data_IF_456131447483
#
_entry.id   IF_456131447483
#
_cell.length_a   1.000
_cell.length_b   1.000
_cell.length_c   1.000
_cell.angle_alpha   90.00
_cell.angle_beta   90.00
_cell.angle_gamma   90.00
#
_symmetry.space_group_name_H-M   'P 1'
#
loop_
_entity.id
_entity.type
_entity.pdbx_description
1 polymer ?
#
# COMPACT_ATOMS: atom_id res chain seq x y z
N UNK A 1 1.46 -16.68 -9.22
CA UNK A 1 1.66 -15.16 -8.61
C UNK A 1 1.32 -15.18 -6.87
N UNK A 2 2.16 -14.70 -5.86
CA UNK A 2 1.72 -13.97 -4.68
C UNK A 2 0.58 -13.46 -4.42
N UNK A 3 -0.48 -14.10 -4.02
CA UNK A 3 -2.00 -13.30 -3.50
C UNK A 3 -1.62 -11.65 -3.04
N UNK A 4 -2.08 -10.81 -3.98
CA UNK A 4 -2.06 -9.46 -3.21
C UNK A 4 -2.79 -9.27 -2.12
N UNK A 5 -2.20 -8.56 -1.34
CA UNK A 5 -2.65 -8.15 -0.32
C UNK A 5 -3.93 -6.36 -0.30
N UNK A 6 -3.50 -6.27 -1.48
CA UNK A 6 -4.97 -4.78 -1.48
C UNK A 6 -4.40 -4.85 -3.27
N UNK A 7 -5.39 -4.39 -3.72
CA UNK A 7 -5.75 -3.61 -5.01
C UNK A 7 -6.25 -2.51 -5.41
N UNK A 8 -5.51 -2.00 -6.49
CA UNK A 8 -5.98 -1.06 -7.05
C UNK A 8 -6.48 -1.00 -8.36
N UNK A 9 -7.40 -0.59 -8.05
CA UNK A 9 -8.48 -0.83 -9.59
C UNK A 9 -8.25 1.06 -10.59
N UNK A 10 -7.57 0.47 -11.64
CA UNK A 10 -7.40 1.89 -12.22
C UNK A 10 -8.51 2.25 -13.50
N UNK A 11 -9.45 3.21 -13.78
CA UNK A 11 -9.80 3.52 -14.87
C UNK A 11 -9.07 3.87 -15.86
N UNK A 12 -8.91 3.56 -17.24
CA UNK A 12 -8.26 3.94 -18.55
C UNK A 12 -8.15 5.26 -18.89
N UNK A 13 -9.56 5.77 -19.43
CA UNK A 13 -9.95 7.29 -19.84
C UNK A 13 -9.81 7.79 -18.59
N UNK A 14 -9.20 8.77 -18.50
CA UNK A 14 -8.87 9.77 -17.54
C UNK A 14 -7.66 9.81 -16.66
N UNK A 15 -7.80 8.66 -15.55
CA UNK A 15 -6.21 8.26 -14.92
C UNK A 15 -5.50 7.83 -15.83
N UNK A 16 -5.15 6.90 -17.37
CA UNK A 16 -3.85 6.76 -17.71
C UNK A 16 -4.64 7.67 -18.82
N UNK A 17 -5.02 7.42 -19.59
CA UNK A 17 -5.61 7.93 -20.77
C UNK A 17 -6.15 9.26 -21.09
N UNK A 18 -5.54 10.25 -21.20
CA UNK A 18 -6.28 11.44 -21.39
C UNK A 18 -4.89 12.34 -22.34
N UNK A 19 -6.36 13.04 -23.38
CA UNK A 19 -5.85 13.77 -24.04
C UNK A 19 -5.44 15.11 -22.86
N UNK A 20 -4.41 15.94 -24.30
CA UNK A 20 -3.69 17.07 -23.78
C UNK A 20 -2.23 16.90 -23.98
N UNK A 21 -1.58 17.79 -23.61
CA UNK A 21 -0.06 18.44 -23.87
C UNK A 21 0.89 17.20 -23.67
N UNK A 22 0.66 15.81 -23.79
CA UNK A 22 1.79 14.79 -24.21
C UNK A 22 3.16 14.96 -25.17
N UNK A 23 4.11 14.40 -24.87
CA UNK A 23 4.37 13.46 -25.99
C UNK A 23 4.75 12.27 -26.11
N UNK A 24 3.90 11.37 -24.62
CA UNK A 24 3.81 9.93 -24.50
C UNK A 24 2.60 9.77 -25.55
N UNK A 25 2.45 9.33 -26.77
CA UNK A 25 1.01 9.04 -27.68
C UNK A 25 1.47 8.15 -28.28
N UNK A 26 0.47 6.89 -28.85
CA UNK A 26 0.29 5.91 -29.12
C UNK A 26 -0.67 5.93 -30.04
N UNK A 27 -0.38 5.81 -31.75
CA UNK A 27 -0.99 6.55 -32.70
C UNK A 27 -2.49 4.92 -32.36
N UNK A 28 -3.95 5.48 -32.84
CA UNK A 28 -4.72 4.67 -32.59
C UNK A 28 -5.02 4.09 -33.91
N UNK A 29 -5.40 2.80 -33.99
CA UNK A 29 -5.83 2.00 -35.45
C UNK A 29 -6.97 2.91 -36.13
N UNK A 30 -6.41 3.00 -37.74
CA UNK A 30 -8.02 3.58 -38.41
C UNK A 30 -8.13 5.07 -37.66
N UNK A 31 -7.21 5.94 -36.83
CA UNK A 31 -7.41 7.43 -37.12
C UNK A 31 -7.85 8.05 -38.21
N UNK A 32 -7.98 9.13 -38.09
CA UNK A 32 -8.63 10.07 -38.74
C UNK A 32 -6.88 10.90 -39.38
N UNK A 33 -6.47 10.91 -40.81
CA UNK A 33 -5.26 11.07 -41.30
C UNK A 33 -5.36 12.50 -41.17
N UNK A 34 -6.14 13.33 -41.09
CA UNK A 34 -6.63 14.93 -40.66
C UNK A 34 -6.19 15.36 -39.30
N UNK A 35 -6.39 14.70 -38.92
CA UNK A 35 -6.06 15.21 -37.09
C UNK A 35 -4.43 14.43 -36.74
N UNK A 36 -4.05 15.82 -36.32
CA UNK A 36 -2.74 15.62 -35.57
C UNK A 36 -2.55 14.65 -34.46
N UNK A 37 -1.33 13.72 -34.29
CA UNK A 37 -0.90 13.20 -33.48
C UNK A 37 -1.35 13.43 -31.89
N UNK A 38 -2.36 12.63 -31.11
CA UNK A 38 -3.04 13.14 -29.51
C UNK A 38 -4.41 13.41 -29.63
N UNK A 39 -4.74 14.29 -31.45
CA UNK A 39 -6.43 14.65 -31.18
C UNK A 39 -7.27 13.97 -31.74
N UNK A 40 -6.91 12.62 -32.25
CA UNK A 40 -7.71 11.57 -32.55
C UNK A 40 -8.19 10.98 -31.04
N UNK A 41 -9.64 11.14 -30.79
CA UNK A 41 -10.08 10.13 -29.69
C UNK A 41 -9.81 8.63 -29.97
N UNK A 42 -8.96 8.15 -30.84
CA UNK A 42 -8.61 6.86 -31.28
C UNK A 42 -7.08 6.20 -30.46
N UNK A 43 -6.42 7.39 -30.61
CA UNK A 43 -5.17 7.86 -30.12
C UNK A 43 -5.28 7.45 -28.49
N UNK A 44 -4.05 6.84 -28.20
CA UNK A 44 -3.88 6.80 -26.49
C UNK A 44 -2.59 7.83 -26.18
N UNK A 45 -3.01 8.73 -24.80
CA UNK A 45 -2.37 9.64 -24.12
C UNK A 45 -2.16 9.12 -22.99
N UNK A 46 -0.64 9.27 -22.78
CA UNK A 46 -0.19 8.95 -21.45
C UNK A 46 0.62 10.05 -20.63
N UNK A 47 -0.23 10.61 -20.30
CA UNK A 47 0.06 12.05 -19.30
C UNK A 47 1.20 11.86 -18.17
N UNK A 48 2.31 12.14 -17.66
CA UNK A 48 3.31 12.38 -17.28
C UNK A 48 3.66 10.38 -16.82
N UNK A 49 3.94 9.88 -18.19
CA UNK A 49 4.05 8.63 -18.45
C UNK A 49 5.12 7.77 -16.50
N UNK A 50 6.15 8.69 -16.80
CA UNK A 50 7.13 8.47 -15.91
C UNK A 50 6.58 8.14 -14.16
N UNK A 51 5.65 9.07 -13.79
CA UNK A 51 5.07 9.29 -12.47
C UNK A 51 4.35 8.15 -12.54
N UNK A 52 3.05 7.64 -13.97
CA UNK A 52 2.47 6.68 -13.32
C UNK A 52 2.64 5.11 -13.43
N UNK A 53 4.08 4.75 -14.45
CA UNK A 53 5.28 4.29 -14.48
C UNK A 53 5.57 4.11 -12.78
N UNK A 54 6.47 5.07 -12.29
CA UNK A 54 6.37 4.58 -10.95
C UNK A 54 6.01 4.54 -9.89
N UNK A 55 4.52 4.72 -9.67
CA UNK A 55 3.36 4.52 -9.06
C UNK A 55 3.24 3.03 -8.99
N UNK A 56 2.95 2.36 -10.06
CA UNK A 56 2.32 1.22 -10.64
C UNK A 56 3.74 0.35 -9.67
N UNK A 57 5.08 0.73 -10.44
CA UNK A 57 5.86 -0.07 -9.93
C UNK A 57 6.27 0.01 -8.55
N UNK A 58 6.13 1.03 -7.45
CA UNK A 58 6.04 1.27 -6.59
C UNK A 58 4.80 0.27 -5.44
N UNK A 59 3.76 0.51 -6.17
CA UNK A 59 2.42 -0.12 -5.63
C UNK A 59 2.77 -1.91 -6.09
N UNK A 60 3.41 -2.46 -7.28
CA UNK A 60 3.76 -3.86 -7.01
C UNK A 60 4.80 -4.18 -6.23
N UNK A 61 5.84 -3.50 -6.10
CA UNK A 61 6.90 -4.04 -5.35
C UNK A 61 6.27 -4.44 -3.57
N UNK A 62 5.67 -3.72 -3.58
CA UNK A 62 4.80 -3.55 -1.82
C UNK A 62 3.63 -4.41 -2.00
N UNK A 63 3.23 -5.38 -2.65
CA UNK A 63 2.54 -6.69 -2.61
C UNK A 63 1.03 -5.78 -2.86
N UNK A 64 1.05 -4.93 -3.48
CA UNK A 64 -0.53 -4.28 -4.24
C UNK A 64 -0.47 -4.24 -5.51
N UNK A 65 -1.96 -5.24 -6.25
CA UNK A 65 -1.73 -5.12 -7.62
C UNK A 65 -2.43 -4.16 -7.97
N UNK A 66 -1.81 -3.60 -9.28
CA UNK A 66 -2.74 -2.43 -10.28
C UNK A 66 -3.30 -3.30 -11.06
N UNK A 67 -4.24 -3.12 -11.59
CA UNK A 67 -5.31 -3.77 -12.17
C UNK A 67 -6.07 -2.75 -13.06
N UNK A 68 -6.79 -3.41 -14.08
CA UNK A 68 -7.72 -2.29 -15.31
C UNK A 68 -9.01 -2.45 -14.30
N UNK A 69 -9.98 -1.03 -14.43
CA UNK A 69 -11.18 -1.22 -14.31
C UNK A 69 -12.05 -0.06 -14.63
N UNK A 70 -11.50 -0.17 -16.35
CA UNK A 70 -12.49 0.78 -17.42
C UNK A 70 -13.44 -0.43 -18.38
N UNK A 71 -14.70 0.21 -18.32
CA UNK A 71 -15.68 -0.60 -19.14
C UNK A 71 -15.15 -0.78 -20.28
N UNK A 72 -14.38 -0.56 -20.78
CA UNK A 72 -13.56 -1.28 -22.15
C UNK A 72 -13.64 -2.53 -22.24
N UNK A 73 -13.19 -2.90 -20.77
CA UNK A 73 -12.46 -4.42 -20.66
C UNK A 73 -13.76 -5.37 -21.18
N UNK A 74 -15.08 -4.95 -20.92
CA UNK A 74 -16.41 -5.79 -21.33
C UNK A 74 -16.17 -6.09 -22.83
N UNK A 75 -15.76 -5.00 -24.09
CA UNK A 75 -15.70 -5.28 -25.28
C UNK A 75 -14.93 -5.88 -25.60
N UNK A 76 -15.36 -7.01 -26.78
CA UNK A 76 -14.89 -8.07 -27.34
C UNK A 76 -13.84 -7.17 -28.63
N UNK A 77 -12.69 -7.12 -29.21
CA UNK A 77 -11.81 -6.81 -29.78
C UNK A 77 -12.64 -7.11 -31.26
N UNK A 78 -13.08 -7.47 -31.68
CA UNK A 78 -14.25 -7.34 -32.96
C UNK A 78 -15.22 -6.80 -32.42
N UNK A 79 -15.70 -5.84 -31.57
CA UNK A 79 -16.65 -4.78 -31.36
C UNK A 79 -16.87 -3.78 -32.56
N UNK A 80 -17.90 -4.07 -33.34
CA UNK A 80 -17.99 -2.66 -34.40
C UNK A 80 -17.60 -1.29 -33.88
N UNK A 81 -17.86 -1.04 -32.79
CA UNK A 81 -17.64 0.37 -32.16
C UNK A 81 -16.08 0.52 -31.54
N UNK A 82 -16.01 -0.21 -30.81
CA UNK A 82 -15.29 -0.13 -29.18
C UNK A 82 -14.08 -1.35 -29.79
N UNK A 83 -13.99 -2.02 -30.76
CA UNK A 83 -13.07 -2.96 -31.32
C UNK A 83 -11.39 -2.81 -31.01
N UNK A 84 -11.46 -1.60 -32.08
CA UNK A 84 -10.27 -1.01 -32.09
C UNK A 84 -9.80 0.27 -30.64
N UNK A 85 -10.77 0.40 -29.71
CA UNK A 85 -10.61 1.29 -28.68
C UNK A 85 -9.83 0.17 -27.71
N UNK A 86 -10.77 -0.94 -27.48
CA UNK A 86 -9.66 -2.10 -26.88
C UNK A 86 -8.03 -2.37 -27.22
N UNK A 87 -7.79 -3.03 -28.33
CA UNK A 87 -7.01 -3.19 -29.27
C UNK A 87 -5.95 -2.42 -28.86
N UNK A 88 -6.22 -1.01 -29.30
CA UNK A 88 -4.87 0.43 -28.89
C UNK A 88 -4.87 0.56 -27.97
N UNK A 89 -6.16 0.26 -26.63
CA UNK A 89 -5.41 0.43 -24.98
C UNK A 89 -4.31 -0.41 -24.62
N UNK A 90 -4.89 -1.80 -25.17
CA UNK A 90 -3.79 -2.65 -24.53
C UNK A 90 -2.12 -2.86 -25.39
N UNK A 91 -2.52 -2.57 -26.84
CA UNK A 91 -1.14 -2.20 -27.36
C UNK A 91 -0.42 -1.15 -26.46
N UNK A 92 -1.06 -0.19 -26.23
CA UNK A 92 -0.49 1.18 -25.87
C UNK A 92 -0.19 1.09 -24.35
N UNK A 93 -0.43 -0.05 -23.57
CA UNK A 93 -0.10 0.01 -22.22
C UNK A 93 0.82 -1.25 -22.84
N UNK A 94 1.19 -1.94 -23.22
CA UNK A 94 2.65 -2.64 -23.78
C UNK A 94 3.65 -1.89 -24.14
N UNK A 95 3.22 -1.13 -24.88
CA UNK A 95 4.45 0.09 -25.25
C UNK A 95 4.81 0.66 -24.48
N UNK A 96 4.18 1.12 -23.74
CA UNK A 96 4.75 2.45 -22.71
C UNK A 96 5.28 1.67 -21.36
N UNK A 97 4.55 0.72 -20.81
CA UNK A 97 4.70 -0.11 -19.62
C UNK A 97 5.73 -1.27 -19.55
N UNK A 98 5.95 -1.30 -21.20
CA UNK A 98 6.75 -3.03 -21.66
C UNK A 98 5.14 -4.41 -21.43
N UNK A 99 5.35 -4.64 -22.39
CA UNK A 99 4.75 -6.23 -22.99
C UNK A 99 4.91 -7.24 -21.67
N UNK A 100 5.59 -7.08 -20.95
CA UNK A 100 5.97 -8.18 -19.94
C UNK A 100 5.52 -7.65 -18.15
N UNK A 101 4.68 -6.73 -18.32
CA UNK A 101 4.50 -5.87 -16.85
C UNK A 101 3.43 -6.88 -16.25
N UNK A 102 3.82 -6.44 -14.71
CA UNK A 102 3.73 -7.36 -13.82
C UNK A 102 1.76 -6.80 -13.16
N UNK A 103 1.93 -5.93 -13.69
CA UNK A 103 0.54 -5.50 -13.74
C UNK A 103 -0.54 -4.64 -14.80
N UNK A 104 -1.74 -4.27 -14.26
CA UNK A 104 -2.41 -3.79 -15.61
C UNK A 104 -2.30 -5.05 -16.49
N UNK A 105 -2.65 -6.17 -16.53
CA UNK A 105 -2.12 -7.32 -17.17
C UNK A 105 -4.04 -7.61 -18.27
N UNK A 106 -3.74 -7.86 -19.17
CA UNK A 106 -4.88 -7.89 -20.12
C UNK A 106 -5.59 -9.02 -20.09
N UNK A 107 -4.43 -10.53 -19.79
CA UNK A 107 -5.62 -11.80 -19.46
C UNK A 107 -6.33 -11.91 -18.27
N UNK A 108 -6.47 -11.02 -17.30
CA UNK A 108 -6.81 -10.77 -15.94
C UNK A 108 -8.05 -9.83 -16.36
N UNK A 109 -7.73 -8.92 -17.00
CA UNK A 109 -8.93 -7.35 -17.31
C UNK A 109 -9.73 -8.37 -18.42
N UNK A 110 -9.28 -9.02 -19.32
CA UNK A 110 -10.00 -9.48 -20.33
C UNK A 110 -11.44 -11.16 -19.55
N UNK A 111 -10.44 -12.06 -18.53
CA UNK A 111 -10.97 -12.88 -17.67
C UNK A 111 -11.84 -11.89 -17.16
N UNK A 112 -12.04 -10.96 -16.49
CA UNK A 112 -13.01 -9.94 -16.14
C UNK A 112 -14.31 -9.21 -16.54
N UNK A 113 -13.83 -9.36 -17.65
CA UNK A 113 -14.38 -8.01 -18.67
C UNK A 113 -15.52 -9.34 -19.73
N UNK A 114 -14.89 -10.40 -19.72
CA UNK A 114 -15.88 -11.38 -20.46
C UNK A 114 -17.18 -11.67 -19.39
N UNK A 115 -16.94 -11.84 -18.49
CA UNK A 115 -18.10 -12.11 -17.23
C UNK A 115 -19.08 -10.75 -16.90
N UNK A 116 -19.12 -9.57 -17.78
CA UNK A 116 -19.83 -8.49 -17.40
C UNK A 116 -20.56 -8.10 -18.95
N UNK A 117 -20.22 -8.34 -19.74
CA UNK A 117 -20.72 -7.94 -21.17
C UNK A 117 -21.71 -7.68 -20.90
N UNK A 118 -23.01 -8.11 -20.25
CA UNK A 118 -24.50 -7.75 -19.88
C UNK A 118 -24.80 -6.92 -19.36
N UNK A 119 -23.46 -6.63 -18.24
CA UNK A 119 -23.78 -5.37 -17.11
C UNK A 119 -24.08 -4.01 -17.49
N UNK A 120 -24.64 -3.47 -16.98
CA UNK A 120 -24.61 -2.15 -16.71
C UNK A 120 -23.51 -1.48 -16.28
N UNK A 121 -22.42 -1.02 -16.57
CA UNK A 121 -21.02 -0.42 -15.22
C UNK A 121 -21.06 0.86 -15.58
N UNK A 122 -22.11 1.36 -16.50
CA UNK A 122 -22.19 3.08 -16.83
C UNK A 122 -22.73 3.75 -15.45
N UNK A 123 -23.20 3.25 -14.35
CA UNK A 123 -23.85 3.66 -12.87
C UNK A 123 -22.80 3.59 -12.04
N UNK A 124 -22.65 2.37 -12.28
CA UNK A 124 -21.13 1.70 -10.92
C UNK A 124 -20.22 1.02 -11.98
N UNK A 125 -18.82 0.70 -10.91
CA UNK A 125 -18.33 0.07 -11.57
C UNK A 125 -17.98 -0.94 -10.19
N UNK A 126 -19.03 -1.12 -9.10
CA UNK A 126 -18.77 -2.25 -8.04
C UNK A 126 -18.99 -3.63 -8.43
N UNK A 127 -19.26 -4.03 -9.81
CA UNK A 127 -19.63 -5.25 -10.25
C UNK A 127 -17.88 -6.04 -11.06
N UNK A 128 -17.01 -4.72 -11.50
CA UNK A 128 -15.81 -4.78 -11.53
C UNK A 128 -15.00 -5.38 -10.28
N UNK A 129 -15.29 -4.41 -9.28
CA UNK A 129 -14.53 -4.33 -8.03
C UNK A 129 -15.02 -5.70 -7.21
N UNK A 130 -15.97 -6.25 -7.33
CA UNK A 130 -16.35 -7.79 -6.78
C UNK A 130 -15.83 -9.00 -7.51
N UNK A 131 -15.54 -8.45 -8.65
CA UNK A 131 -15.03 -10.24 -9.36
C UNK A 131 -13.15 -9.70 -9.75
N UNK A 132 -13.02 -8.42 -9.39
CA UNK A 132 -11.17 -8.57 -8.78
C UNK A 132 -11.08 -9.26 -7.51
N UNK A 133 -12.32 -8.78 -6.47
CA UNK A 133 -12.26 -8.88 -4.93
C UNK A 133 -12.23 -10.59 -4.98
N UNK A 134 -13.12 -11.21 -5.80
CA UNK A 134 -13.42 -12.78 -5.75
C UNK A 134 -11.80 -13.32 -6.41
N UNK A 135 -11.47 -13.07 -7.44
CA UNK A 135 -10.78 -13.39 -8.14
C UNK A 135 -9.45 -13.62 -7.25
N UNK A 136 -8.78 -12.55 -6.35
CA UNK A 136 -7.65 -12.95 -5.33
C UNK A 136 -8.01 -12.79 -4.12
N UNK A 137 -9.26 -13.20 -3.43
CA UNK A 137 -9.89 -13.53 -2.41
C UNK A 137 -9.67 -12.10 -1.59
N UNK A 138 -9.76 -10.89 -1.95
CA UNK A 138 -9.78 -9.29 -1.33
C UNK A 138 -10.85 -8.98 -0.70
N UNK A 139 -10.81 -8.83 0.45
CA UNK A 139 -12.07 -7.77 0.88
C UNK A 139 -12.74 -6.12 0.51
N UNK A 140 -13.78 -5.81 0.35
CA UNK A 140 -14.04 -4.61 -0.49
C UNK A 140 -13.20 -3.71 0.36
N UNK A 141 -12.66 -2.92 1.83
CA UNK A 141 -11.62 -2.19 2.14
C UNK A 141 -10.21 -1.95 2.24
N UNK A 142 -10.02 -3.01 1.09
CA UNK A 142 -8.64 -3.11 0.73
C UNK A 142 -8.53 -3.27 -1.08
N UNK A 143 -9.61 -2.83 -1.50
CA UNK A 143 -9.41 -2.27 -3.12
C UNK A 143 -10.02 -1.30 -3.02
N UNK A 144 -9.17 -0.22 -4.16
CA UNK A 144 -9.22 1.07 -4.58
C UNK A 144 -9.37 1.05 -5.87
N UNK A 145 -10.80 1.85 -5.91
CA UNK A 145 -11.08 2.46 -7.54
C UNK A 145 -9.99 3.60 -7.74
N UNK A 146 -9.82 4.16 -8.68
CA UNK A 146 -9.34 5.52 -9.26
C UNK A 146 -9.95 5.63 -10.78
N UNK A 147 -11.00 6.96 -10.66
CA UNK A 147 -11.76 6.84 -11.81
C UNK A 147 -11.66 8.85 -11.96
N UNK A 148 -11.99 9.51 -12.91
CA UNK A 148 -11.64 10.52 -13.19
C UNK A 148 -13.64 10.80 -12.89
N UNK A 149 -14.73 10.28 -13.22
CA UNK A 149 -15.54 10.57 -12.58
C UNK A 149 -16.33 9.93 -11.82
N UNK A 150 -16.85 11.82 -11.00
CA UNK A 150 -16.73 11.31 -9.20
C UNK A 150 -18.07 10.63 -8.85
N UNK A 151 -19.28 10.56 -9.93
CA UNK A 151 -20.49 9.77 -9.84
C UNK A 151 -20.16 8.49 -9.40
N UNK A 152 -18.78 7.67 -9.46
CA UNK A 152 -18.51 6.73 -9.08
C UNK A 152 -18.36 6.28 -7.49
N UNK A 153 -18.07 7.90 -6.82
CA UNK A 153 -17.45 7.37 -5.63
C UNK A 153 -18.25 7.37 -4.85
N UNK A 154 -19.74 7.65 -4.66
CA UNK A 154 -21.29 6.67 -3.86
C UNK A 154 -21.18 5.56 -3.86
N UNK A 155 -21.42 5.25 -4.81
CA UNK A 155 -21.43 3.27 -5.28
C UNK A 155 -20.28 3.16 -4.65
N UNK A 156 -19.45 3.31 -5.27
CA UNK A 156 -18.00 2.56 -4.35
C UNK A 156 -17.71 2.43 -2.82
N UNK A 157 -18.22 3.89 -2.44
CA UNK A 157 -17.89 4.32 -0.54
C UNK A 157 -19.60 3.04 -0.21
N UNK A 158 -20.49 3.28 -0.68
CA UNK A 158 -21.46 2.43 -0.25
C UNK A 158 -21.34 0.82 0.12
N UNK A 159 -20.10 0.49 -1.02
CA UNK A 159 -20.27 -1.24 -1.27
C UNK A 159 -18.72 -1.19 -0.12
N UNK A 160 -18.13 -0.42 0.60
CA UNK A 160 -17.17 -0.44 1.19
C UNK A 160 -15.63 -0.54 0.65
N UNK A 161 -15.77 0.21 -0.42
CA UNK A 161 -14.79 0.26 -1.51
C UNK A 161 -13.85 1.48 -0.96
N UNK A 162 -12.57 1.90 -1.71
CA UNK A 162 -11.80 2.94 -1.51
C UNK A 162 -12.05 3.72 -2.76
N UNK A 163 -12.60 4.81 -2.83
CA UNK A 163 -12.02 5.63 -3.71
C UNK A 163 -11.39 7.05 -3.78
N UNK A 164 -10.97 7.21 -5.39
CA UNK A 164 -9.41 8.51 -5.70
C UNK A 164 -9.57 8.96 -6.41
N UNK A 165 -10.09 10.00 -6.56
CA UNK A 165 -10.58 11.12 -7.73
C UNK A 165 -9.54 11.65 -8.76
N UNK A 166 -9.67 11.20 -9.44
CA UNK A 166 -8.85 11.87 -10.42
C UNK A 166 -9.04 12.90 -11.99
N UNK A 167 -9.46 14.45 -11.06
CA UNK A 167 -10.33 14.77 -12.22
C UNK A 167 -10.24 15.20 -13.52
N UNK A 168 -8.25 15.65 -13.54
CA UNK A 168 -7.38 15.94 -14.86
C UNK A 168 -7.77 17.07 -14.87
N UNK A 169 -8.51 18.13 -14.26
CA UNK A 169 -8.52 19.45 -14.28
C UNK A 169 -7.16 20.23 -14.58
N UNK A 170 -6.10 20.16 -14.03
CA UNK A 170 -4.91 20.86 -13.26
C UNK A 170 -4.37 20.17 -14.90
N UNK A 171 -3.32 21.94 -14.88
CA UNK A 171 -2.10 21.59 -16.07
C UNK A 171 -1.23 20.53 -16.18
N UNK A 172 -1.07 19.60 -16.91
CA UNK A 172 -0.62 18.30 -17.46
C UNK A 172 0.58 18.37 -16.70
N UNK A 173 1.31 16.84 -15.85
CA UNK A 173 2.40 16.53 -15.04
C UNK A 173 2.59 17.69 -14.06
N UNK A 174 1.24 18.59 -13.35
CA UNK A 174 1.54 19.30 -12.39
C UNK A 174 1.31 18.51 -10.98
N UNK A 175 1.85 19.18 -9.90
CA UNK A 175 1.41 18.58 -8.70
C UNK A 175 -0.10 18.03 -8.31
N UNK A 176 -0.80 19.00 -8.60
CA UNK A 176 -2.41 18.99 -9.05
C UNK A 176 -2.82 18.01 -9.99
N UNK A 177 -2.42 17.79 -10.77
CA UNK A 177 -2.85 16.79 -12.21
C UNK A 177 -2.28 15.40 -11.14
N UNK A 178 -0.99 15.29 -10.81
CA UNK A 178 -0.55 13.62 -10.37
C UNK A 178 -1.34 13.51 -8.84
N UNK A 179 -1.84 14.37 -8.27
CA UNK A 179 -2.20 14.36 -7.21
C UNK A 179 -2.87 12.93 -6.42
N UNK A 180 -3.75 12.41 -7.53
CA UNK A 180 -4.22 11.25 -7.33
C UNK A 180 -3.23 10.10 -7.33
N UNK A 181 -2.22 10.17 -8.13
CA UNK A 181 -1.49 9.26 -7.92
C UNK A 181 -0.60 8.85 -6.85
N UNK A 182 -0.34 9.83 -5.88
CA UNK A 182 -0.07 10.16 -4.81
C UNK A 182 -0.16 9.79 -3.70
N UNK A 183 -2.31 10.39 -3.65
CA UNK A 183 -2.59 9.70 -2.67
C UNK A 183 -3.15 8.74 -3.16
N UNK A 184 -3.43 7.66 -3.98
CA UNK A 184 -3.42 6.23 -3.81
C UNK A 184 -2.00 6.05 -3.40
N UNK A 185 -0.98 5.95 -3.34
CA UNK A 185 0.20 5.63 -2.71
C UNK A 185 0.18 5.89 -1.38
N UNK A 186 0.02 7.21 -0.79
CA UNK A 186 -0.66 7.37 0.69
C UNK A 186 -1.67 6.93 1.10
N UNK A 187 -2.40 6.28 0.64
CA UNK A 187 -3.39 5.38 1.13
C UNK A 187 -3.00 3.99 1.19
N UNK A 188 -2.62 3.54 0.61
CA UNK A 188 -2.12 2.40 0.53
C UNK A 188 -0.59 1.94 1.29
N UNK A 189 0.39 2.46 1.30
CA UNK A 189 1.56 2.50 1.27
C UNK A 189 2.46 3.67 2.34
N UNK A 190 2.94 2.83 3.66
CA UNK A 190 3.41 3.85 4.53
C UNK A 190 4.28 4.62 3.78
N UNK A 191 4.47 6.03 4.13
CA UNK A 191 5.30 6.86 3.05
C UNK A 191 6.77 6.39 3.47
N UNK A 192 7.36 6.18 4.58
CA UNK A 192 8.44 5.47 4.47
C UNK A 192 8.91 4.47 2.94
N UNK A 193 7.79 3.51 3.08
CA UNK A 193 8.16 2.47 2.33
C UNK A 193 7.93 3.22 0.41
N UNK A 194 7.14 4.03 0.45
CA UNK A 194 7.01 4.95 -0.95
C UNK A 194 8.38 5.27 -1.08
N UNK A 195 9.02 6.17 -0.19
CA UNK A 195 10.27 6.69 -0.54
C UNK A 195 11.23 5.23 -0.75
N UNK A 196 11.77 4.76 0.14
CA UNK A 196 12.46 3.39 -0.12
C UNK A 196 12.44 2.69 -1.60
N UNK A 197 11.18 2.68 -2.04
CA UNK A 197 10.89 1.88 -3.53
C UNK A 197 11.15 2.88 -4.79
N UNK A 198 10.71 4.37 -4.31
CA UNK A 198 11.10 5.35 -4.94
C UNK A 198 12.95 5.12 -5.17
N UNK A 199 13.74 5.45 -4.70
CA UNK A 199 15.09 5.48 -4.59
C UNK A 199 15.73 4.23 -4.95
N UNK A 200 15.21 3.26 -4.62
CA UNK A 200 15.10 1.87 -5.54
C UNK A 200 14.98 1.47 -6.69
N UNK A 201 14.45 2.50 -7.28
CA UNK A 201 13.61 2.63 -8.79
C UNK A 201 14.95 2.92 -10.04
N UNK A 202 14.65 2.49 -11.28
CA UNK A 202 15.44 2.76 -12.26
C UNK A 202 15.56 3.72 -12.78
N UNK A 203 14.77 4.59 -12.35
CA UNK A 203 14.00 5.95 -13.53
C UNK A 203 15.54 6.71 -13.29
N UNK A 204 15.80 7.48 -13.76
CA UNK A 204 16.70 8.58 -13.59
C UNK A 204 16.33 9.87 -12.19
N UNK A 205 17.42 10.23 -12.01
CA UNK A 205 17.53 11.39 -10.60
C UNK A 205 16.70 12.24 -11.01
N UNK A 206 17.35 13.01 -11.77
CA UNK A 206 16.02 13.94 -11.80
C UNK A 206 14.33 13.10 -11.79
N UNK A 207 14.19 13.05 -12.29
CA UNK A 207 12.31 12.34 -12.22
C UNK A 207 12.03 11.65 -10.81
N UNK A 208 13.04 11.12 -9.96
CA UNK A 208 12.40 10.53 -8.78
C UNK A 208 12.84 12.20 -8.07
N UNK A 209 13.62 12.84 -8.11
CA UNK A 209 13.78 14.23 -7.26
C UNK A 209 12.17 14.75 -7.76
N UNK A 210 11.83 15.33 -9.08
CA UNK A 210 10.46 15.95 -9.07
C UNK A 210 9.62 15.26 -8.77
N UNK A 211 9.66 13.89 -9.23
CA UNK A 211 8.54 12.88 -7.68
C UNK A 211 8.56 12.92 -6.75
N UNK A 212 9.58 13.16 -6.11
CA UNK A 212 10.02 13.05 -4.10
C UNK A 212 9.34 14.39 -3.73
N UNK A 213 9.68 15.73 -4.67
CA UNK A 213 8.96 17.05 -4.17
C UNK A 213 7.56 16.90 -4.85
N UNK A 214 6.64 16.47 -5.67
CA UNK A 214 5.59 16.39 -5.60
C UNK A 214 4.67 16.06 -4.88
N UNK A 215 5.31 14.40 -4.47
CA UNK A 215 4.49 13.93 -3.56
C UNK A 215 4.93 14.66 -1.95
N UNK A 216 5.40 15.28 -1.58
CA UNK A 216 5.93 16.10 -0.44
C UNK A 216 4.63 17.22 -0.49
N UNK A 217 4.90 17.65 -1.62
CA UNK A 217 4.13 18.79 -1.82
C UNK A 217 2.48 18.67 -1.23
N UNK A 218 1.22 17.18 -2.04
CA UNK A 218 0.51 17.14 -1.60
C UNK A 218 0.32 16.26 -0.47
N UNK A 219 1.29 15.99 -0.01
CA UNK A 219 0.88 15.55 1.12
C UNK A 219 0.97 16.66 2.51
N UNK A 220 2.18 17.54 2.01
CA UNK A 220 2.02 18.77 3.06
C UNK A 220 0.96 19.30 2.70
N UNK A 221 0.38 19.68 1.54
CA UNK A 221 -1.75 20.54 1.48
C UNK A 221 -2.48 19.87 1.44
N UNK A 222 -2.27 18.17 1.96
CA UNK A 222 -3.77 17.58 2.16
C UNK A 222 -3.80 16.80 2.96
N UNK A 223 -4.66 17.76 3.97
CA UNK A 223 -4.69 17.48 6.05
C UNK A 223 -5.34 16.14 6.13
N UNK A 224 -6.13 15.83 5.09
CA UNK A 224 -6.63 13.92 5.31
C UNK A 224 -5.90 13.12 4.80
N UNK A 225 -4.61 13.26 3.89
CA UNK A 225 -3.45 12.37 3.82
C UNK A 225 -2.96 12.17 5.16
N UNK A 226 -2.40 13.45 5.75
CA UNK A 226 -1.74 13.64 6.30
C UNK A 226 -2.33 12.76 7.47
N UNK A 227 -3.76 13.09 8.36
CA UNK A 227 -4.39 12.21 9.52
C UNK A 227 -4.12 10.67 8.76
N UNK A 228 -4.56 10.53 7.57
CA UNK A 228 -4.46 8.57 6.96
C UNK A 228 -2.83 7.96 7.44
N UNK A 229 -2.16 9.18 7.06
CA UNK A 229 -0.59 8.23 7.63
C UNK A 229 -0.33 8.72 8.97
N UNK A 230 -0.88 9.72 9.83
CA UNK A 230 -0.58 10.26 11.05
C UNK A 230 -1.19 8.96 12.10
N UNK A 231 -2.66 8.18 11.61
CA UNK A 231 -3.13 6.97 12.05
C UNK A 231 -2.01 5.97 12.20
N UNK A 232 -1.84 5.41 10.64
CA UNK A 232 -0.75 4.44 10.43
C UNK A 232 1.04 4.49 10.98
N UNK A 233 1.08 6.04 10.67
CA UNK A 233 2.56 6.64 11.53
C UNK A 233 2.09 6.25 13.19
N UNK A 234 1.40 6.13 13.73
CA UNK A 234 1.40 6.26 15.48
C UNK A 234 0.90 4.83 15.47
N UNK A 235 0.62 3.83 14.84
CA UNK A 235 1.11 3.08 15.44
C UNK A 235 2.02 1.83 14.86
N UNK A 236 2.86 2.39 14.02
CA UNK A 236 4.18 2.24 13.30
C UNK A 236 5.07 2.35 14.32
N UNK A 237 4.92 3.64 15.12
CA UNK A 237 5.58 4.58 15.83
C UNK A 237 5.45 3.84 17.62
N UNK A 238 4.32 3.59 17.95
CA UNK A 238 4.02 2.97 19.11
C UNK A 238 4.50 1.98 19.04
N UNK A 239 4.44 0.71 17.90
CA UNK A 239 5.49 -0.50 17.57
C UNK A 239 6.55 -0.65 17.96
N UNK A 240 7.15 0.75 17.04
CA UNK A 240 8.51 1.00 17.38
C UNK A 240 9.10 1.55 18.40
N UNK A 241 8.66 2.21 19.67
CA UNK A 241 8.45 2.40 20.85
C UNK A 241 8.53 1.35 21.65
N UNK A 242 7.65 0.24 21.62
CA UNK A 242 7.30 -0.37 22.25
C UNK A 242 8.44 -1.96 21.86
N UNK A 243 9.00 -2.09 20.58
CA UNK A 243 9.55 -2.53 20.19
C UNK A 243 11.41 -2.72 21.19
N UNK A 244 11.48 -1.00 20.83
CA UNK A 244 12.72 -0.41 21.35
C UNK A 244 13.03 -0.82 22.77
N UNK A 245 11.90 -0.49 24.00
CA UNK A 245 11.47 -0.81 25.40
C UNK A 245 12.12 -2.32 25.21
N UNK A 246 11.11 -3.41 24.81
CA UNK A 246 11.71 -4.61 24.63
C UNK A 246 13.17 -5.03 24.47
N UNK A 247 13.46 -4.68 23.55
CA UNK A 247 14.90 -4.75 23.07
C UNK A 247 15.93 -4.34 24.16
N UNK A 248 15.63 -3.29 25.05
CA UNK A 248 16.13 -2.55 25.96
C UNK A 248 16.78 -3.19 26.85
N UNK A 249 15.10 -3.99 27.35
CA UNK A 249 14.88 -4.82 28.21
C UNK A 249 15.53 -6.20 28.27
N UNK A 250 15.40 -6.78 26.91
CA UNK A 250 16.58 -7.70 26.67
C UNK A 250 18.21 -7.64 26.97
N UNK A 251 18.52 -6.76 26.16
CA UNK A 251 19.90 -6.12 26.19
C UNK A 251 20.63 -5.99 27.48
N UNK A 252 19.65 -4.89 28.28
CA UNK A 252 20.48 -4.55 29.52
C UNK A 252 20.68 -5.20 31.18
N UNK A 253 19.15 -6.37 31.28
CA UNK A 253 18.88 -7.05 32.22
C UNK A 253 20.12 -8.31 32.63
N UNK A 254 21.40 -8.39 31.41
CA UNK A 254 22.39 -8.95 32.03
C UNK A 254 22.04 -9.94 32.33
N UNK A 255 21.45 -11.59 31.59
CA UNK A 255 21.04 -12.78 31.58
C UNK A 255 22.13 -13.48 32.47
N UNK A 256 21.86 -13.65 33.60
CA UNK A 256 22.94 -14.60 34.12
C UNK A 256 22.79 -16.42 33.81
N UNK A 257 23.13 -16.32 31.82
CA UNK A 257 22.70 -17.93 31.93
C UNK A 257 23.82 -18.92 31.51
N UNK A 258 23.96 -19.90 32.12
CA UNK A 258 25.22 -21.06 32.31
C UNK A 258 24.74 -22.22 31.77
N UNK A 259 23.76 -22.15 30.91
CA UNK A 259 23.14 -23.74 30.56
C UNK A 259 22.66 -23.66 28.61
N UNK A 260 22.43 -24.82 28.44
CA UNK A 260 22.39 -25.28 27.10
C UNK A 260 21.11 -24.09 26.08
N UNK A 261 20.50 -23.57 26.66
CA UNK A 261 19.23 -22.55 25.83
C UNK A 261 19.78 -20.88 25.42
N UNK A 262 21.03 -20.86 25.80
CA UNK A 262 21.50 -19.05 25.81
C UNK A 262 22.81 -19.38 24.50
N UNK A 263 22.28 -17.84 24.14
CA UNK A 263 23.21 -17.47 23.05
C UNK A 263 23.72 -15.68 23.05
N UNK A 264 25.42 -16.10 22.64
CA UNK A 264 25.85 -14.64 23.10
C UNK A 264 25.65 -13.96 22.08
N UNK A 265 25.27 -12.72 22.41
CA UNK A 265 24.60 -10.99 21.61
C UNK A 265 25.81 -10.24 21.88
N UNK A 266 26.16 -9.66 21.05
CA UNK A 266 27.14 -8.74 21.63
C UNK A 266 26.01 -6.96 21.63
N UNK A 267 26.63 -5.92 22.72
CA UNK A 267 26.10 -4.57 22.65
C UNK A 267 27.61 -4.40 21.66
N UNK A 268 26.69 -2.70 21.52
CA UNK A 268 27.31 -1.44 20.32
C UNK A 268 28.70 -1.13 21.53
N UNK A 269 28.68 -1.64 22.64
CA UNK A 269 29.73 -0.84 23.36
C UNK A 269 30.85 -2.07 23.76
N UNK A 270 31.06 -3.33 23.11
CA UNK A 270 31.56 -3.88 22.89
C UNK A 270 31.38 -4.99 24.22
N UNK A 271 30.47 -4.99 24.90
CA UNK A 271 29.91 -5.86 26.19
C UNK A 271 29.27 -6.99 25.43
N UNK A 272 29.53 -8.46 25.51
CA UNK A 272 29.08 -9.93 25.37
C UNK A 272 28.01 -9.57 26.64
N UNK A 273 26.56 -9.76 25.88
CA UNK A 273 25.52 -10.67 26.87
C UNK A 273 24.94 -11.90 26.53
N UNK A 274 24.52 -12.86 27.51
CA UNK A 274 24.26 -14.06 26.81
C UNK A 274 22.55 -14.53 27.45
N UNK A 275 22.18 -14.52 26.53
CA UNK A 275 20.51 -14.39 26.45
C UNK A 275 19.70 -15.91 26.45
N UNK A 276 18.64 -15.95 26.47
CA UNK A 276 17.79 -17.26 25.59
C UNK A 276 17.46 -17.17 24.23
N UNK A 277 17.25 -18.38 23.91
CA UNK A 277 17.33 -18.68 22.56
C UNK A 277 16.23 -18.00 22.22
N UNK A 278 14.72 -17.87 22.80
CA UNK A 278 13.77 -16.91 22.30
C UNK A 278 13.89 -15.68 22.47
N UNK A 279 14.79 -14.93 23.44
CA UNK A 279 14.86 -13.91 23.24
C UNK A 279 15.97 -13.34 22.40
N UNK A 280 16.54 -14.25 22.21
CA UNK A 280 17.34 -13.52 20.37
C UNK A 280 16.39 -14.06 19.34
N UNK A 281 15.09 -14.95 19.50
CA UNK A 281 14.31 -14.46 18.27
C UNK A 281 13.58 -13.29 18.29
N UNK A 282 13.20 -13.04 19.35
CA UNK A 282 12.79 -11.21 19.55
C UNK A 282 13.63 -10.16 19.05
N UNK A 283 15.03 -9.79 19.56
CA UNK A 283 15.75 -9.53 18.74
C UNK A 283 16.23 -9.49 17.03
N UNK A 284 16.30 -11.11 16.83
CA UNK A 284 15.60 -10.76 15.11
C UNK A 284 14.83 -10.00 14.50
N UNK A 285 13.34 -10.56 15.10
CA UNK A 285 12.54 -9.64 14.60
C UNK A 285 12.17 -8.46 14.67
N UNK A 286 13.37 -7.85 15.67
CA UNK A 286 13.44 -6.13 15.74
C UNK A 286 14.31 -5.87 15.03
N UNK A 287 15.50 -6.67 14.78
CA UNK A 287 16.59 -6.25 13.78
C UNK A 287 16.35 -6.26 12.17
N UNK A 288 14.96 -7.03 11.86
CA UNK A 288 14.68 -7.21 10.44
C UNK A 288 13.45 -6.11 10.37
N UNK A 289 13.29 -5.26 11.57
CA UNK A 289 12.01 -4.26 11.44
C UNK A 289 13.13 -3.27 11.33
N UNK A 290 14.19 -2.91 11.81
CA UNK A 290 15.62 -1.83 11.77
C UNK A 290 16.04 -2.11 10.46
N UNK A 291 16.24 -3.19 10.53
CA UNK A 291 16.95 -3.57 8.66
C UNK A 291 15.79 -3.20 7.64
N UNK A 292 14.73 -2.53 7.90
CA UNK A 292 13.68 -2.27 6.73
C UNK A 292 12.64 -3.56 5.86
N UNK A 293 13.03 -4.99 6.63
CA UNK A 293 12.63 -6.17 6.13
C UNK A 293 11.29 -6.58 6.32
N UNK A 294 10.79 -6.12 7.24
CA UNK A 294 9.34 -5.95 7.71
C UNK A 294 8.94 -4.38 8.26
N UNK A 295 7.78 -4.36 8.85
CA UNK A 295 7.15 -3.28 9.23
C UNK A 295 7.20 -3.28 10.74
N UNK A 296 7.39 -2.10 11.78
CA UNK A 296 7.25 -2.45 12.93
C UNK A 296 5.82 -3.22 13.66
N UNK A 297 4.98 -3.22 13.13
CA UNK A 297 3.67 -3.60 13.31
C UNK A 297 3.63 -4.80 13.18
N UNK A 298 4.25 -5.65 11.95
CA UNK A 298 4.51 -7.14 11.52
C UNK A 298 5.17 -7.67 12.63
N UNK A 299 6.94 -6.56 13.14
CA UNK A 299 7.63 -7.23 13.78
C UNK A 299 6.65 -7.11 15.31
N UNK A 300 6.03 -6.47 15.94
CA UNK A 300 5.34 -6.31 17.25
C UNK A 300 4.29 -7.57 17.30
N UNK A 301 3.61 -8.17 16.23
CA UNK A 301 2.83 -9.30 16.29
C UNK A 301 3.65 -10.58 15.85
N UNK A 302 4.61 -11.00 15.44
CA UNK A 302 5.15 -11.63 15.63
C UNK A 302 6.64 -11.71 17.12
N UNK A 303 6.59 -10.40 17.14
CA UNK A 303 6.88 -10.69 18.29
C UNK A 303 6.26 -10.94 19.99
N UNK A 304 5.26 -10.40 19.49
CA UNK A 304 3.91 -10.95 20.46
C UNK A 304 3.32 -12.58 20.39
N UNK A 305 3.08 -13.23 19.63
CA UNK A 305 3.66 -14.24 19.08
C UNK A 305 4.65 -15.24 19.96
N UNK A 306 6.17 -14.82 19.48
CA UNK A 306 6.87 -15.74 20.58
C UNK A 306 6.74 -15.47 21.89
N UNK A 307 6.32 -14.72 22.18
CA UNK A 307 6.48 -14.09 23.82
C UNK A 307 5.04 -14.87 24.49
N UNK A 308 3.83 -14.88 23.79
CA UNK A 308 2.69 -15.86 24.04
C UNK A 308 3.36 -17.55 24.45
N UNK A 309 3.87 -17.98 23.21
CA UNK A 309 3.90 -19.67 23.16
C UNK A 309 5.57 -19.38 24.37
N UNK A 310 6.29 -18.63 25.02
CA UNK A 310 7.07 -19.04 24.90
C UNK A 310 6.97 -18.54 26.92
N UNK A 311 5.97 -17.46 27.18
CA UNK A 311 5.38 -17.62 28.61
C UNK A 311 4.98 -18.61 29.07
N UNK A 312 4.58 -19.52 28.04
CA UNK A 312 3.35 -20.97 28.71
C UNK A 312 4.71 -22.23 29.07
N UNK A 313 5.87 -22.20 28.26
CA UNK A 313 7.13 -23.10 28.55
C UNK A 313 7.84 -23.16 29.87
N UNK A 314 7.35 -24.47 29.93
CA UNK A 314 7.76 -25.23 31.58
C UNK A 314 9.22 -25.14 31.91
N UNK A 315 10.48 -24.93 31.05
CA UNK A 315 11.51 -24.43 31.00
C UNK A 315 11.72 -22.84 31.56
N UNK A 316 11.98 -22.53 32.06
CA UNK A 316 13.06 -21.12 32.80
C UNK A 316 14.02 -21.34 33.88
N UNK A 317 14.70 -22.02 33.90
CA UNK A 317 15.42 -22.14 34.49
C UNK A 317 16.97 -21.24 35.12
N UNK A 318 16.76 -20.03 33.80
CA UNK A 318 18.02 -18.71 33.92
C UNK A 318 17.22 -18.06 34.95
N UNK A 319 17.99 -17.31 35.68
CA UNK A 319 17.65 -15.88 36.34
C UNK A 319 18.74 -14.83 35.99
N UNK A 320 18.06 -13.51 35.92
CA UNK A 320 18.74 -12.43 35.98
C UNK A 320 19.60 -11.66 36.99
N UNK A 321 20.24 -10.94 37.18
CA UNK A 321 21.17 -10.16 38.49
C UNK A 321 20.21 -9.80 39.47
N UNK A 322 18.85 -9.45 38.93
CA UNK A 322 17.92 -8.64 39.63
C UNK A 322 17.17 -10.42 40.53
N UNK A 323 17.01 -11.67 40.17
CA UNK A 323 16.41 -12.68 40.04
C UNK A 323 15.03 -12.58 39.59
N UNK A 324 14.92 -12.49 38.68
CA UNK A 324 13.91 -12.41 37.49
C UNK A 324 14.41 -13.72 36.69
N UNK A 325 13.22 -14.65 36.29
CA UNK A 325 13.33 -15.59 35.50
C UNK A 325 12.84 -14.87 33.90
N UNK A 326 13.06 -15.96 32.64
CA UNK A 326 12.71 -15.42 31.76
C UNK A 326 11.26 -15.78 31.46
N UNK A 327 10.58 -16.48 32.32
CA UNK A 327 9.13 -16.60 32.64
C UNK A 327 8.50 -15.28 32.93
N UNK A 328 8.87 -14.88 33.97
CA UNK A 328 8.97 -13.54 34.67
C UNK A 328 8.82 -12.36 33.21
N UNK A 329 9.85 -12.50 32.85
CA UNK A 329 9.87 -11.39 31.29
C UNK A 329 8.87 -11.37 30.58
N UNK A 330 8.28 -12.86 30.25
CA UNK A 330 7.57 -13.30 29.36
C UNK A 330 6.09 -12.98 29.45
N UNK A 331 5.58 -13.31 30.84
CA UNK A 331 4.60 -13.00 31.90
C UNK A 331 4.22 -11.08 31.52
N UNK A 332 5.26 -10.25 32.09
CA UNK A 332 5.28 -8.60 32.31
C UNK A 332 4.98 -8.69 30.88
N UNK A 333 5.59 -8.90 30.26
CA UNK A 333 5.97 -8.05 28.22
C UNK A 333 4.28 -8.58 28.07
N UNK A 334 3.86 -9.75 27.84
CA UNK A 334 2.61 -10.15 27.60
C UNK A 334 1.59 -9.11 28.60
N UNK A 335 1.19 -8.85 29.51
CA UNK A 335 1.00 -8.34 30.33
C UNK A 335 0.62 -6.73 29.65
N UNK A 336 1.73 -6.10 29.40
CA UNK A 336 2.13 -4.80 28.80
C UNK A 336 1.46 -4.77 27.50
N UNK A 337 1.58 -5.90 26.67
CA UNK A 337 1.23 -5.67 24.66
C UNK A 337 -0.52 -6.25 25.59
N UNK A 338 -1.23 -6.95 26.28
CA UNK A 338 -2.53 -6.99 26.21
C UNK A 338 -3.16 -5.70 26.61
N UNK A 339 -2.66 -4.92 27.67
CA UNK A 339 -3.03 -3.84 28.00
C UNK A 339 -2.68 -3.10 26.57
N UNK A 340 -1.84 -2.53 26.15
CA UNK A 340 -1.88 -2.22 24.70
C UNK A 340 -2.69 -2.49 23.74
N UNK A 341 -3.11 -3.28 23.37
CA UNK A 341 -4.15 -3.46 22.65
C UNK A 341 -5.93 -3.21 22.90
N UNK A 342 -5.71 -4.06 24.64
CA UNK A 342 -7.26 -3.19 25.05
C UNK A 342 -7.31 -1.70 25.46
N UNK A 343 -6.15 -0.67 25.25
CA UNK A 343 -6.54 0.53 24.96
C UNK A 343 -6.48 0.88 23.66
N UNK A 344 -6.28 0.50 22.89
CA UNK A 344 -6.30 0.30 21.29
C UNK A 344 -8.12 0.26 20.82
N UNK A 345 -8.51 -0.82 21.39
CA UNK A 345 -10.10 -1.06 21.25
C UNK A 345 -11.01 -0.11 21.80
N UNK A 346 -10.49 1.04 22.57
CA UNK A 346 -11.79 2.17 22.67
C UNK A 346 -11.72 3.21 22.87
N UNK A 347 -12.31 3.16 21.84
CA UNK A 347 -12.16 4.84 21.04
C UNK A 347 -12.46 5.70 22.23
N UNK A 348 -11.60 6.65 22.85
CA UNK A 348 -11.59 7.94 23.48
C UNK A 348 -13.16 8.68 22.59
N UNK A 349 -14.23 8.20 23.12
CA UNK A 349 -15.92 9.36 22.84
C UNK A 349 -14.99 10.43 23.28
N UNK A 350 -14.88 11.47 22.48
CA UNK A 350 -14.26 12.80 23.03
C UNK A 350 -15.60 13.28 22.72
N UNK A 351 -16.28 13.65 23.63
CA UNK A 351 -17.25 14.35 24.24
C UNK A 351 -17.38 15.86 23.86
N UNK A 352 -17.64 16.14 22.96
CA UNK A 352 -17.87 17.32 22.63
C UNK A 352 -19.60 18.42 23.00
N UNK A 353 -19.05 18.68 24.04
CA UNK A 353 -19.93 19.23 24.87
C UNK A 353 -19.95 20.46 24.21
N UNK A 354 -19.67 21.18 22.90
CA UNK A 354 -19.65 22.38 22.43
C UNK A 354 -21.14 22.89 21.79
N UNK A 355 -21.92 21.54 21.15
CA UNK A 355 -23.05 21.34 21.28
C UNK A 355 -24.60 21.56 21.88
N UNK A 356 -24.59 22.45 22.64
CA UNK A 356 -25.27 22.60 23.45
C UNK A 356 -26.82 23.00 22.38
N UNK A 357 -27.40 22.79 21.41
CA UNK A 357 -28.88 23.65 20.72
C UNK A 357 -29.90 23.64 22.36
N UNK A 358 -29.75 25.29 22.40
CA UNK A 358 -30.85 24.92 23.26
C UNK A 358 -31.83 25.95 22.51
N UNK A 359 -33.35 25.06 22.86
CA UNK A 359 -34.55 24.90 22.38
C UNK A 359 -35.08 26.48 21.85
#
# INVERSE_FOLDING_TARGET
MKNPTKIVVFDVDGPINSAGTTPNIFPGHNRSPELDLGDDPKDFCVPNKNFLKLTLDILYQNNILPVIGSQRIQMEDNDPFYGNYVTTMYQALNHFLGSKRSYLGEDIAREIGKQLREHNTGESKNSILELYGKKFNIAPDSIILIDDNAGYKEPAEAAHYKFVHAPRRAETNSAEDNAYLYETLLRTIPAEKVLNSLKKSNESQEVKDEFEKQLLDVFSNNQNLQIHQIQVLSQETIAKEILKDIQKDIIHTKWNSNFFSAVKVSSTNGHHNTIPKEMNKILKEIKNAQDLKQTWDTALTNVQNIINESADKKEHMCMNRKGETPKDFYQNTRAMLQNLRNSESKPELVDDESLKVTL
#
